data_IF_902322969620
#
_entry.id   IF_902322969620
#
_cell.length_a   1.000
_cell.length_b   1.000
_cell.length_c   1.000
_cell.angle_alpha   90.00
_cell.angle_beta   90.00
_cell.angle_gamma   90.00
#
_symmetry.space_group_name_H-M   'P 1'
#
loop_
_entity.id
_entity.type
_entity.pdbx_description
1 polymer ?
#
# COMPACT_ATOMS: atom_id res chain seq x y z
N UNK A 1 5.28 10.63 -18.74
CA UNK A 1 5.84 9.58 -20.19
C UNK A 1 5.55 8.10 -19.20
N UNK A 2 4.93 7.16 -19.50
CA UNK A 2 4.43 6.59 -18.97
C UNK A 2 5.95 5.54 -18.79
N UNK A 3 6.02 4.35 -17.31
CA UNK A 3 6.97 3.69 -17.26
C UNK A 3 7.12 2.49 -17.82
N UNK A 4 7.03 2.81 -19.59
CA UNK A 4 7.53 2.08 -20.49
C UNK A 4 8.83 0.98 -20.14
N UNK A 5 9.77 1.42 -19.63
CA UNK A 5 10.68 0.38 -19.85
C UNK A 5 11.17 -0.93 -18.60
N UNK A 6 9.87 -0.51 -17.51
CA UNK A 6 9.80 -2.07 -16.19
C UNK A 6 8.39 -2.43 -16.40
N UNK A 7 8.48 -3.92 -16.17
CA UNK A 7 7.02 -4.55 -15.86
C UNK A 7 6.76 -4.41 -14.57
N UNK A 8 5.85 -3.22 -14.28
CA UNK A 8 4.86 -3.19 -13.30
C UNK A 8 4.18 -4.15 -12.95
N UNK A 9 3.79 -4.45 -11.53
CA UNK A 9 2.76 -5.52 -11.40
C UNK A 9 2.84 -5.35 -10.05
N UNK A 10 1.89 -6.47 -9.46
CA UNK A 10 1.88 -6.58 -8.24
C UNK A 10 2.16 -8.39 -7.65
N UNK A 11 2.73 -8.82 -6.52
CA UNK A 11 2.91 -9.65 -5.39
C UNK A 11 1.85 -10.06 -4.73
N UNK A 12 1.03 -11.39 -4.66
CA UNK A 12 0.49 -11.74 -3.29
C UNK A 12 1.01 -12.89 -3.00
N UNK A 13 1.01 -12.59 -1.76
CA UNK A 13 1.45 -13.91 -0.55
C UNK A 13 -0.09 -14.24 0.05
N UNK A 14 0.19 -15.17 0.67
CA UNK A 14 -0.79 -15.56 1.60
C UNK A 14 -0.19 -16.63 2.91
N UNK A 15 -0.36 -15.48 3.93
CA UNK A 15 0.98 -15.92 4.57
C UNK A 15 -0.36 -16.87 6.04
N UNK A 16 0.34 -17.54 6.81
CA UNK A 16 -0.52 -18.35 7.36
C UNK A 16 0.53 -18.58 8.79
N UNK A 17 -0.33 -18.39 10.07
CA UNK A 17 0.32 -18.29 10.98
C UNK A 17 0.59 -19.81 11.73
N UNK A 18 1.39 -20.00 12.62
CA UNK A 18 1.28 -21.84 13.60
C UNK A 18 0.54 -21.58 14.07
N UNK A 19 -0.74 -20.73 14.46
CA UNK A 19 -2.20 -20.82 14.89
C UNK A 19 -3.17 -21.42 14.19
N UNK A 20 -2.87 -21.01 12.74
CA UNK A 20 -3.63 -21.72 11.71
C UNK A 20 -4.84 -20.50 11.17
N UNK A 21 -3.99 -19.29 11.90
CA UNK A 21 -4.96 -17.86 10.78
C UNK A 21 -4.29 -17.34 9.39
N UNK A 22 -4.77 -17.08 9.17
CA UNK A 22 -4.34 -16.35 7.56
C UNK A 22 -4.69 -15.33 7.03
N UNK A 23 -3.95 -14.53 6.27
CA UNK A 23 -4.34 -13.25 5.73
C UNK A 23 -3.61 -13.12 4.18
N UNK A 24 -3.54 -12.06 3.58
CA UNK A 24 -3.19 -12.04 2.08
C UNK A 24 -2.50 -10.67 2.41
N UNK A 25 -1.14 -10.35 1.82
CA UNK A 25 -0.39 -8.84 1.58
C UNK A 25 0.00 -9.41 -0.26
N UNK A 26 -0.64 -7.79 -0.34
CA UNK A 26 -0.28 -7.29 -1.98
C UNK A 26 1.04 -6.10 -1.32
N UNK A 27 2.31 -6.88 -2.54
CA UNK A 27 3.29 -5.72 -2.33
C UNK A 27 3.14 -5.37 -4.13
N UNK A 28 3.54 -3.68 -4.03
CA UNK A 28 3.30 -3.33 -5.44
C UNK A 28 4.14 -1.88 -5.73
N UNK A 29 4.05 -1.79 -6.75
CA UNK A 29 4.38 -0.32 -7.06
C UNK A 29 3.74 0.17 -8.75
N UNK A 30 3.15 1.29 -8.08
CA UNK A 30 2.33 1.43 -9.52
C UNK A 30 2.96 2.23 -10.68
N UNK A 31 2.40 2.88 -11.87
CA UNK A 31 2.98 3.93 -12.35
C UNK A 31 3.51 4.88 -11.97
N UNK A 32 4.60 5.30 -12.16
CA UNK A 32 5.34 6.81 -11.94
C UNK A 32 4.99 7.71 -13.03
N UNK A 33 4.88 9.01 -12.61
CA UNK A 33 5.16 10.35 -13.46
C UNK A 33 3.67 11.36 -13.26
N UNK A 34 3.28 12.16 -13.99
CA UNK A 34 2.30 13.22 -13.61
C UNK A 34 1.32 13.55 -15.04
N UNK A 35 1.88 12.71 -15.76
CA UNK A 35 0.54 13.07 -16.98
C UNK A 35 -1.23 12.46 -16.46
N UNK A 36 -1.92 12.42 -17.51
CA UNK A 36 -3.15 12.11 -17.30
C UNK A 36 -3.22 10.58 -17.70
N UNK A 37 -2.31 10.07 -19.07
CA UNK A 37 -1.77 8.65 -18.83
C UNK A 37 -1.34 7.81 -17.76
N UNK A 38 -0.60 8.38 -17.72
CA UNK A 38 0.57 7.73 -16.14
C UNK A 38 -0.65 6.98 -14.72
N UNK A 39 -1.65 8.70 -14.35
CA UNK A 39 -2.57 8.02 -13.90
C UNK A 39 -3.84 7.46 -14.26
N UNK A 40 -4.38 7.41 -15.39
CA UNK A 40 -5.24 6.26 -16.36
C UNK A 40 -4.48 4.86 -15.92
N UNK A 41 -2.96 4.70 -15.71
CA UNK A 41 -2.61 3.42 -15.71
C UNK A 41 -2.50 3.10 -14.09
N UNK A 42 -2.22 3.81 -13.28
CA UNK A 42 -2.60 3.84 -11.96
C UNK A 42 -4.08 3.23 -11.63
N UNK A 43 -4.93 3.68 -12.23
CA UNK A 43 -6.65 3.28 -12.14
C UNK A 43 -6.65 2.06 -12.36
N UNK A 44 -5.91 1.31 -14.21
CA UNK A 44 -6.34 0.25 -14.71
C UNK A 44 -5.54 -0.97 -13.25
N UNK A 45 -4.42 -0.68 -13.01
CA UNK A 45 -3.24 -1.31 -12.28
C UNK A 45 -4.34 -1.93 -10.42
N UNK A 46 -5.16 -0.30 -10.46
CA UNK A 46 -6.03 -0.60 -9.18
C UNK A 46 -7.19 -1.59 -9.17
N UNK A 47 -7.44 -1.48 -10.47
CA UNK A 47 -8.59 -2.29 -11.18
C UNK A 47 -8.10 -3.78 -10.74
N UNK A 48 -7.24 -3.70 -11.94
CA UNK A 48 -6.33 -5.68 -11.51
C UNK A 48 -6.58 -6.01 -10.07
N UNK A 49 -5.50 -5.11 -9.61
CA UNK A 49 -5.65 -5.44 -8.23
C UNK A 49 -6.92 -5.47 -7.24
N UNK A 50 -8.22 -4.93 -7.34
CA UNK A 50 -9.32 -4.93 -6.48
C UNK A 50 -9.84 -6.22 -7.32
N UNK A 51 -9.94 -6.54 -8.42
CA UNK A 51 -10.53 -7.86 -8.92
C UNK A 51 -9.91 -9.05 -8.62
N UNK A 52 -8.56 -8.96 -8.60
CA UNK A 52 -7.86 -10.42 -7.91
C UNK A 52 -8.19 -10.02 -6.26
N UNK A 53 -8.32 -9.50 -5.36
CA UNK A 53 -8.09 -9.56 -4.14
C UNK A 53 -9.98 -9.59 -3.84
N UNK A 54 -11.07 -8.89 -4.33
CA UNK A 54 -12.00 -9.43 -4.44
C UNK A 54 -12.59 -11.64 -5.09
N UNK A 55 -11.43 -11.67 -5.85
CA UNK A 55 -11.62 -13.69 -5.79
C UNK A 55 -10.71 -14.35 -5.07
N UNK A 56 -9.51 -13.59 -4.06
CA UNK A 56 -8.93 -14.37 -3.79
C UNK A 56 -9.25 -14.11 -2.06
N UNK A 57 -9.62 -13.03 -1.88
CA UNK A 57 -9.45 -12.86 -0.15
C UNK A 57 -10.30 -11.96 0.20
N UNK A 58 -12.02 -11.95 -0.70
CA UNK A 58 -13.00 -11.26 -0.35
C UNK A 58 -13.70 -11.05 0.75
N UNK A 59 -13.47 -11.91 2.07
CA UNK A 59 -13.90 -11.87 3.00
C UNK A 59 -12.66 -12.45 3.90
N UNK A 60 -11.08 -12.26 3.62
CA UNK A 60 -10.05 -12.51 4.52
C UNK A 60 -9.02 -10.92 4.56
N UNK A 61 -8.51 -11.38 5.39
CA UNK A 61 -7.97 -10.33 6.30
C UNK A 61 -6.61 -9.97 5.63
N UNK A 62 -6.46 -8.46 5.08
CA UNK A 62 -5.89 -8.37 3.69
C UNK A 62 -4.91 -6.99 4.44
N UNK A 63 -3.61 -6.90 3.52
CA UNK A 63 -2.79 -5.70 3.87
C UNK A 63 -2.07 -5.45 2.50
N UNK A 64 -2.27 -4.19 1.93
CA UNK A 64 -1.72 -3.82 0.74
C UNK A 64 -0.76 -2.88 0.84
N UNK A 65 0.85 -2.88 0.64
CA UNK A 65 1.57 -2.19 0.78
C UNK A 65 2.26 -1.62 -0.40
N UNK A 66 3.49 -0.71 -0.47
CA UNK A 66 4.24 0.19 -1.02
C UNK A 66 3.71 1.27 -2.33
N UNK A 67 4.64 1.54 -3.53
CA UNK A 67 4.64 2.91 -3.83
C UNK A 67 3.19 2.94 -4.52
N UNK A 68 2.26 3.18 -4.36
CA UNK A 68 1.38 3.70 -5.09
C UNK A 68 1.15 4.96 -6.19
N UNK A 69 2.18 5.68 -6.14
CA UNK A 69 2.61 6.84 -6.47
C UNK A 69 1.07 7.83 -6.60
N UNK A 70 0.44 7.58 -5.48
CA UNK A 70 -1.24 8.67 -5.61
C UNK A 70 -0.61 9.28 -4.99
N UNK A 71 -0.21 10.49 -4.95
CA UNK A 71 -0.20 12.10 -4.10
C UNK A 71 -1.43 12.03 -3.22
N UNK A 72 -0.98 12.23 -2.07
CA UNK A 72 -2.41 12.86 -1.35
C UNK A 72 -2.56 14.18 -1.85
N UNK A 73 -1.70 14.51 -1.72
CA UNK A 73 -2.12 16.59 -2.03
C UNK A 73 -2.86 16.64 -3.43
N UNK A 74 -2.51 15.67 -4.67
CA UNK A 74 -3.13 15.84 -5.65
C UNK A 74 -4.60 15.36 -5.95
N UNK A 75 -5.98 16.29 -5.77
CA UNK A 75 -7.18 15.99 -5.21
C UNK A 75 -7.63 14.74 -6.56
N UNK A 76 -7.13 14.29 -7.45
CA UNK A 76 -7.63 13.44 -8.62
C UNK A 76 -6.78 11.53 -8.40
N UNK A 77 -5.73 11.71 -7.94
CA UNK A 77 -4.63 10.86 -6.75
C UNK A 77 -5.73 10.34 -5.70
N UNK A 78 -5.85 11.91 -4.59
CA UNK A 78 -6.54 11.05 -3.98
C UNK A 78 -8.06 10.92 -4.20
N UNK A 79 -8.46 11.08 -4.96
CA UNK A 79 -9.70 10.86 -5.46
C UNK A 79 -9.84 8.99 -5.76
N UNK A 80 -9.03 8.85 -6.41
CA UNK A 80 -8.68 7.42 -7.17
C UNK A 80 -7.66 6.66 -5.91
N UNK A 81 -7.27 7.47 -4.51
CA UNK A 81 -6.89 6.53 -3.18
C UNK A 81 -8.44 5.81 -2.63
N UNK A 82 -9.15 6.57 -2.67
CA UNK A 82 -10.15 6.76 -1.20
C UNK A 82 -11.30 5.97 -2.39
N UNK A 83 -11.14 6.04 -3.58
CA UNK A 83 -12.32 4.93 -4.12
C UNK A 83 -11.27 3.52 -4.27
N UNK A 84 -10.32 3.10 -4.34
CA UNK A 84 -9.95 1.55 -3.98
C UNK A 84 -9.87 1.48 -2.54
N UNK A 85 -9.89 2.47 -1.54
CA UNK A 85 -9.93 1.94 -0.23
C UNK A 85 -11.44 1.74 -0.07
N UNK A 86 -12.34 2.05 -0.73
CA UNK A 86 -13.99 1.98 -0.45
C UNK A 86 -14.09 0.70 -0.96
N UNK A 87 -13.65 0.53 -2.29
CA UNK A 87 -14.01 -0.71 -2.89
C UNK A 87 -13.58 -2.40 -1.85
N UNK A 88 -12.32 -2.03 -1.74
CA UNK A 88 -11.64 -2.85 -1.08
C UNK A 88 -12.20 -2.89 0.50
N UNK A 89 -12.99 -2.02 1.03
CA UNK A 89 -12.92 -1.51 2.86
C UNK A 89 -11.86 -1.80 3.43
N UNK A 90 -10.35 -0.68 2.73
CA UNK A 90 -9.48 -0.87 3.58
C UNK A 90 -8.90 0.71 4.52
N UNK A 91 -8.63 0.73 5.74
CA UNK A 91 -8.24 1.49 6.13
C UNK A 91 -6.52 1.69 5.74
N UNK A 92 -6.08 3.05 6.40
CA UNK A 92 -4.97 4.06 5.92
C UNK A 92 -3.97 3.40 7.12
N UNK A 93 -3.44 2.85 7.90
CA UNK A 93 -2.61 2.60 8.90
C UNK A 93 -1.99 3.73 9.12
N UNK A 94 -0.75 4.34 7.89
CA UNK A 94 0.20 5.16 8.59
C UNK A 94 -0.36 6.78 8.49
N UNK A 95 -1.56 6.83 7.62
CA UNK A 95 -1.95 8.37 7.38
C UNK A 95 -1.36 9.39 8.44
N UNK A 96 -0.64 10.27 7.90
CA UNK A 96 -0.08 11.34 8.25
C UNK A 96 1.49 11.30 8.51
N UNK A 97 2.02 10.11 9.22
CA UNK A 97 3.67 9.67 9.60
C UNK A 97 4.10 10.45 8.13
N UNK A 98 4.33 9.93 7.03
CA UNK A 98 5.54 10.99 5.95
C UNK A 98 5.02 12.55 6.29
N UNK A 99 3.84 13.01 6.08
CA UNK A 99 3.76 14.26 6.52
C UNK A 99 4.92 14.81 7.41
N UNK A 100 4.75 14.26 8.50
CA UNK A 100 5.48 14.82 9.86
C UNK A 100 7.08 14.65 9.62
N UNK A 101 7.58 13.73 8.56
CA UNK A 101 8.44 13.38 8.02
C UNK A 101 8.82 14.47 6.99
N UNK A 102 8.05 15.03 6.34
CA UNK A 102 8.36 16.36 5.45
C UNK A 102 8.68 15.04 3.87
N UNK A 103 7.97 14.28 3.66
CA UNK A 103 8.24 13.17 2.67
C UNK A 103 6.79 13.90 1.97
N UNK A 104 6.56 13.76 0.46
CA UNK A 104 5.89 13.85 -0.62
C UNK A 104 5.08 12.11 0.12
N UNK A 105 3.86 12.00 0.49
CA UNK A 105 2.80 11.19 0.95
C UNK A 105 2.41 9.95 -0.80
N UNK A 106 2.86 8.92 -0.79
CA UNK A 106 3.00 8.02 -1.93
C UNK A 106 3.39 6.87 -1.68
N UNK A 107 3.69 6.40 -0.61
CA UNK A 107 3.80 5.23 0.02
C UNK A 107 2.55 4.78 1.08
N UNK A 108 1.94 3.76 0.74
CA UNK A 108 0.72 3.20 1.71
C UNK A 108 1.19 1.82 2.24
N UNK A 109 0.50 1.86 3.73
CA UNK A 109 0.16 0.77 4.36
C UNK A 109 -0.84 0.93 4.38
N UNK A 110 -2.02 -0.24 3.20
CA UNK A 110 -3.79 -0.45 3.73
C UNK A 110 -4.35 -1.67 4.49
N UNK A 111 -5.42 -1.65 5.01
CA UNK A 111 -5.46 -2.83 5.91
C UNK A 111 -6.74 -3.25 5.44
N UNK A 112 -7.38 -4.09 5.91
CA UNK A 112 -8.47 -4.75 6.42
C UNK A 112 -8.79 -5.78 7.07
N UNK A 113 -9.16 -5.81 8.33
CA UNK A 113 -9.74 -7.28 9.23
C UNK A 113 -11.11 -8.04 8.37
N UNK A 114 -10.46 -10.00 8.27
CA UNK A 114 -11.48 -10.98 7.98
C UNK A 114 -12.06 -11.17 8.42
N UNK A 115 -13.15 -11.92 8.55
CA UNK A 115 -14.05 -12.26 9.06
C UNK A 115 -13.25 -13.78 10.50
N UNK A 116 -11.93 -14.78 9.68
CA UNK A 116 -11.09 -15.07 10.38
C UNK A 116 -10.08 -14.58 11.43
N UNK A 117 -9.63 -13.78 10.93
CA UNK A 117 -8.60 -13.26 11.05
C UNK A 117 -8.45 -11.79 11.31
N UNK A 118 -7.71 -10.84 12.04
CA UNK A 118 -8.09 -9.51 12.52
C UNK A 118 -6.56 -9.25 13.09
N UNK A 119 -6.52 -7.79 13.01
CA UNK A 119 -5.16 -6.82 12.82
C UNK A 119 -6.02 -6.11 13.97
N UNK A 120 -5.11 -6.48 15.39
CA UNK A 120 -4.82 -5.03 16.01
C UNK A 120 -3.04 -3.88 15.82
N UNK A 121 -3.15 -2.53 15.40
CA UNK A 121 -2.33 -1.63 15.01
C UNK A 121 -1.67 -1.60 16.33
N UNK A 122 -0.34 -1.95 16.44
CA UNK A 122 0.21 -1.41 17.58
C UNK A 122 0.88 -0.15 17.64
N UNK A 123 1.41 -0.28 16.39
CA UNK A 123 2.83 0.73 16.30
C UNK A 123 2.25 1.35 14.38
N UNK A 124 2.67 2.76 14.55
CA UNK A 124 3.32 2.88 13.21
C UNK A 124 4.39 3.91 13.02
N UNK A 125 5.04 4.02 11.52
CA UNK A 125 5.91 5.07 11.87
C UNK A 125 6.86 4.68 10.44
N UNK A 126 8.00 5.91 10.53
CA UNK A 126 9.60 5.67 9.60
C UNK A 126 10.50 4.95 10.56
N UNK A 127 10.84 4.29 9.49
CA UNK A 127 12.53 3.42 10.60
C UNK A 127 13.30 4.36 9.89
N UNK A 128 13.94 5.16 11.28
CA UNK A 128 15.15 5.80 10.44
C UNK A 128 16.06 4.77 10.57
N UNK A 129 16.72 3.64 10.87
CA UNK A 129 17.48 3.04 10.99
C UNK A 129 18.06 2.54 9.61
N UNK A 130 16.97 2.88 8.48
CA UNK A 130 17.65 3.19 7.29
C UNK A 130 18.55 3.89 5.98
N UNK A 131 19.59 4.60 7.40
CA UNK A 131 20.57 5.55 6.62
C UNK A 131 22.26 4.91 6.61
N UNK A 132 22.72 5.84 5.86
CA UNK A 132 24.85 5.63 6.37
C UNK A 132 25.44 6.52 5.69
N UNK A 133 26.32 7.05 6.42
CA UNK A 133 27.25 8.08 6.76
C UNK A 133 26.58 9.23 5.96
N UNK A 134 26.18 9.08 4.47
CA UNK A 134 25.59 10.08 3.55
C UNK A 134 24.38 10.20 3.87
N UNK A 135 23.58 9.48 4.53
CA UNK A 135 21.90 9.99 4.58
C UNK A 135 21.15 8.86 4.64
N UNK A 136 19.73 8.56 4.44
CA UNK A 136 19.36 7.83 4.20
C UNK A 136 19.39 7.16 2.58
N UNK A 137 18.92 5.92 2.83
CA UNK A 137 19.77 4.68 1.58
C UNK A 137 18.46 4.80 0.40
N UNK A 138 17.69 5.80 0.43
CA UNK A 138 16.41 5.87 -0.20
C UNK A 138 16.06 7.04 -0.36
N UNK A 139 15.18 7.73 -1.35
CA UNK A 139 14.58 8.79 -1.66
C UNK A 139 13.50 9.00 -1.19
N UNK A 140 12.72 7.60 -0.83
CA UNK A 140 11.45 7.62 -0.06
C UNK A 140 11.90 6.97 1.65
N UNK A 141 10.87 7.30 2.41
CA UNK A 141 10.61 6.80 3.73
C UNK A 141 10.74 5.37 3.91
N UNK A 142 11.19 4.85 4.67
CA UNK A 142 10.95 3.42 5.40
C UNK A 142 9.86 3.09 6.40
N UNK A 143 8.89 3.07 5.92
CA UNK A 143 7.50 2.84 6.69
C UNK A 143 7.18 1.54 7.05
N UNK A 144 6.62 1.46 8.65
CA UNK A 144 6.53 0.30 8.85
C UNK A 144 4.91 0.45 9.35
N UNK A 145 4.24 -0.75 9.99
CA UNK A 145 3.31 -1.28 10.62
C UNK A 145 3.39 -2.46 11.60
N UNK A 146 3.68 -2.03 12.79
CA UNK A 146 3.53 -3.09 13.86
C UNK A 146 1.89 -3.72 14.15
N UNK A 147 2.07 -4.76 13.88
CA UNK A 147 0.54 -5.79 14.30
C UNK A 147 0.57 -6.71 15.51
N UNK A 148 -0.66 -7.02 15.91
CA UNK A 148 -0.73 -8.13 16.58
C UNK A 148 -2.19 -8.91 15.76
N UNK A 149 -2.05 -9.85 15.55
CA UNK A 149 -2.99 -11.22 14.71
C UNK A 149 -3.73 -11.66 15.91
N UNK A 150 -5.13 -11.12 15.57
CA UNK A 150 -6.03 -12.37 15.99
C UNK A 150 -6.63 -13.03 15.49
#
# INVERSE_FOLDING_TARGET
MNDCFASKGFQLARIETPLGKHFYVVNTHLDAGRNSSDRQARATQLQQIAAKMKQEASEEALIIVGDLNLRWNDPEDRALLEAFKKDLGLTDSIKGVQAEGGWPILDYVLYRNGSSTTFEVLEVGEDTVFQNEKGPLSDHPALFMKLLIN
#
